data_IF_581176200340
#
_entry.id   IF_581176200340
#
_cell.length_a   1.000
_cell.length_b   1.000
_cell.length_c   1.000
_cell.angle_alpha   90.00
_cell.angle_beta   90.00
_cell.angle_gamma   90.00
#
_symmetry.space_group_name_H-M   'P 1'
#
loop_
_entity.id
_entity.type
_entity.pdbx_description
1 polymer ?
#
# COMPACT_ATOMS: atom_id res chain seq x y z
N UNK A 1 13.63 2.90 -29.15
CA UNK A 1 12.02 2.53 -29.47
C UNK A 1 10.99 2.58 -28.37
N UNK A 2 9.74 2.48 -28.94
CA UNK A 2 8.28 2.61 -27.47
C UNK A 2 8.16 1.05 -28.06
N UNK A 3 7.67 0.36 -27.07
CA UNK A 3 7.09 -0.88 -27.26
C UNK A 3 5.69 -0.89 -26.41
N UNK A 4 4.78 -1.42 -27.04
CA UNK A 4 3.67 -1.52 -26.50
C UNK A 4 2.83 -2.76 -26.49
N UNK A 5 2.08 -3.17 -25.56
CA UNK A 5 1.22 -4.77 -25.54
C UNK A 5 0.39 -4.49 -26.13
N UNK A 6 0.07 -5.63 -27.26
CA UNK A 6 -1.08 -5.55 -27.76
C UNK A 6 -1.72 -7.35 -27.98
N UNK A 7 -1.63 -7.94 -26.84
CA UNK A 7 -2.45 -8.83 -26.34
C UNK A 7 -2.58 -9.33 -24.87
N UNK A 8 -3.49 -9.75 -24.64
CA UNK A 8 -4.40 -9.81 -23.43
C UNK A 8 -4.43 -8.63 -22.27
N UNK A 9 -5.11 -9.14 -21.29
CA UNK A 9 -5.18 -7.76 -20.54
C UNK A 9 -4.23 -7.66 -19.33
N UNK A 10 -3.75 -6.11 -18.70
CA UNK A 10 -4.38 -4.71 -19.33
C UNK A 10 -3.51 -4.51 -21.24
N UNK A 11 -4.50 -4.36 -22.01
CA UNK A 11 -3.66 -3.69 -23.13
C UNK A 11 -3.24 -2.64 -23.07
N UNK A 12 -2.30 -2.15 -23.75
CA UNK A 12 -1.78 -1.06 -23.85
C UNK A 12 -0.58 -0.22 -22.82
N UNK A 13 -0.08 -1.18 -22.42
CA UNK A 13 1.02 -0.70 -21.58
C UNK A 13 2.25 -0.63 -22.61
N UNK A 14 2.60 0.69 -21.83
CA UNK A 14 3.60 1.05 -23.22
C UNK A 14 5.03 1.67 -22.07
N UNK A 15 6.03 1.34 -23.07
CA UNK A 15 7.42 1.53 -22.29
C UNK A 15 8.70 1.98 -23.54
N UNK A 16 9.89 2.73 -22.93
CA UNK A 16 10.66 2.55 -23.78
C UNK A 16 11.66 2.01 -23.42
N UNK A 17 12.03 1.47 -24.91
CA UNK A 17 12.99 0.49 -24.65
C UNK A 17 14.68 1.20 -24.06
N UNK A 18 14.76 0.74 -23.03
CA UNK A 18 16.45 1.50 -22.57
C UNK A 18 17.65 1.43 -23.50
N UNK A 19 18.04 2.14 -23.71
CA UNK A 19 19.42 2.31 -24.44
C UNK A 19 20.60 1.50 -23.58
N UNK A 20 20.73 1.20 -22.81
CA UNK A 20 21.16 0.57 -21.89
C UNK A 20 20.97 -1.30 -22.36
N UNK A 21 20.31 -1.47 -22.80
CA UNK A 21 19.36 -3.04 -23.44
C UNK A 21 20.56 -3.69 -24.20
N UNK A 22 20.88 -4.47 -24.03
CA UNK A 22 21.35 -5.33 -25.61
C UNK A 22 20.67 -5.71 -26.46
N UNK A 23 21.17 -6.14 -27.82
CA UNK A 23 19.98 -6.42 -28.63
C UNK A 23 19.50 -7.60 -28.35
N UNK A 24 17.97 -7.19 -28.63
CA UNK A 24 17.18 -8.51 -28.53
C UNK A 24 15.79 -8.23 -29.11
N UNK A 25 15.21 -9.72 -28.55
CA UNK A 25 14.09 -10.05 -29.72
C UNK A 25 12.75 -9.71 -28.81
N UNK A 26 11.63 -9.27 -29.18
CA UNK A 26 10.43 -9.32 -28.53
C UNK A 26 9.34 -10.18 -28.85
N UNK A 27 8.26 -10.97 -27.89
CA UNK A 27 7.50 -12.24 -28.77
C UNK A 27 6.00 -10.84 -29.25
N UNK A 28 5.29 -12.15 -29.89
CA UNK A 28 3.93 -11.46 -30.52
C UNK A 28 2.82 -10.78 -29.86
N UNK A 29 3.16 -10.50 -28.57
CA UNK A 29 2.50 -10.08 -27.72
C UNK A 29 2.67 -8.46 -26.86
N UNK A 30 3.33 -8.00 -28.02
CA UNK A 30 4.04 -6.31 -27.87
C UNK A 30 4.37 -6.55 -29.38
N UNK A 31 3.96 -4.94 -29.79
CA UNK A 31 4.56 -4.38 -31.25
C UNK A 31 5.47 -2.99 -31.02
N UNK A 32 6.47 -2.86 -31.47
CA UNK A 32 7.83 -2.21 -31.63
C UNK A 32 7.32 -0.58 -32.22
N UNK A 33 7.43 0.31 -31.54
CA UNK A 33 6.92 1.87 -32.53
C UNK A 33 8.32 2.18 -32.74
N UNK A 34 8.65 2.88 -33.58
CA UNK A 34 9.65 3.19 -34.00
C UNK A 34 9.46 5.16 -34.94
N UNK A 35 9.82 5.77 -34.20
CA UNK A 35 10.14 6.72 -34.81
C UNK A 35 10.66 7.02 -36.58
N UNK A 36 10.24 7.45 -37.45
CA UNK A 36 11.15 7.56 -38.56
C UNK A 36 12.32 8.80 -38.24
N UNK A 37 11.91 9.54 -37.46
CA UNK A 37 13.19 10.69 -37.07
C UNK A 37 13.47 10.21 -35.81
N UNK A 38 14.26 9.20 -35.53
CA UNK A 38 14.76 8.86 -34.10
C UNK A 38 15.42 9.49 -33.40
N UNK A 39 14.63 10.78 -32.68
CA UNK A 39 15.08 11.50 -31.31
C UNK A 39 14.29 10.31 -30.21
N UNK A 40 14.83 10.47 -29.14
CA UNK A 40 14.68 10.36 -27.83
C UNK A 40 13.17 11.09 -27.35
N UNK A 41 13.48 12.49 -27.69
CA UNK A 41 11.80 13.40 -27.58
C UNK A 41 10.80 12.78 -28.16
N UNK A 42 10.74 11.81 -29.18
CA UNK A 42 9.91 11.74 -30.37
C UNK A 42 9.46 10.62 -29.78
N UNK A 43 10.09 9.48 -29.58
CA UNK A 43 9.84 8.32 -28.62
C UNK A 43 8.80 8.82 -27.51
N UNK A 44 9.50 9.45 -26.38
CA UNK A 44 8.81 9.92 -25.44
C UNK A 44 7.41 10.94 -25.49
N UNK A 45 7.41 11.25 -26.61
CA UNK A 45 5.94 12.15 -26.76
C UNK A 45 5.03 11.35 -27.36
N UNK A 46 5.31 9.75 -27.93
CA UNK A 46 4.59 8.64 -28.50
C UNK A 46 4.07 8.13 -27.18
N UNK A 47 5.00 8.15 -26.63
CA UNK A 47 4.60 6.98 -25.17
C UNK A 47 3.66 7.59 -24.42
N UNK A 48 3.91 9.51 -23.99
CA UNK A 48 2.85 10.05 -23.65
C UNK A 48 1.54 9.85 -24.15
N UNK A 49 1.34 10.20 -25.23
CA UNK A 49 0.01 9.81 -26.26
C UNK A 49 -0.21 8.77 -25.80
N UNK A 50 -0.02 7.11 -26.03
CA UNK A 50 -0.53 5.85 -25.73
C UNK A 50 -0.88 5.70 -24.22
N UNK A 51 -0.22 6.14 -23.37
CA UNK A 51 -0.52 5.90 -22.03
C UNK A 51 -1.97 6.90 -21.73
N UNK A 52 -2.42 8.07 -22.26
CA UNK A 52 -3.24 8.39 -22.19
C UNK A 52 -4.90 7.15 -22.39
N UNK A 53 -4.46 6.05 -23.52
CA UNK A 53 -5.36 5.26 -23.48
C UNK A 53 -6.68 5.76 -24.56
N UNK A 54 -6.65 6.79 -24.85
CA UNK A 54 -8.09 7.15 -25.89
C UNK A 54 -8.07 6.56 -26.94
N UNK A 55 -7.24 6.00 -27.85
CA UNK A 55 -7.24 6.00 -29.19
C UNK A 55 -7.23 4.17 -28.94
N UNK A 56 -6.58 3.72 -27.74
CA UNK A 56 -6.79 2.37 -27.53
C UNK A 56 -8.13 1.82 -27.05
N UNK A 57 -8.65 2.56 -26.25
CA UNK A 57 -9.55 2.76 -25.63
C UNK A 57 -11.10 2.89 -27.10
N UNK A 58 -10.77 3.25 -28.06
CA UNK A 58 -11.79 3.46 -29.06
C UNK A 58 -11.67 2.13 -30.21
N UNK A 59 -10.50 0.94 -29.54
CA UNK A 59 -10.32 0.28 -30.75
C UNK A 59 -11.46 -0.80 -30.40
N UNK A 60 -11.78 -1.07 -31.36
CA UNK A 60 -13.01 -2.64 -31.59
C UNK A 60 -12.48 -3.90 -31.04
N UNK A 61 -11.93 -3.86 -30.04
CA UNK A 61 -10.80 -5.50 -30.01
C UNK A 61 -11.61 -6.48 -30.34
N UNK A 62 -11.28 -7.40 -30.55
CA UNK A 62 -11.50 -8.75 -30.87
C UNK A 62 -10.96 -9.76 -30.20
N UNK A 63 -11.73 -10.40 -29.76
CA UNK A 63 -11.80 -11.37 -28.67
C UNK A 63 -12.74 -11.93 -27.76
N UNK A 64 -13.07 -13.29 -27.66
CA UNK A 64 -13.55 -13.65 -25.66
C UNK A 64 -13.09 -12.85 -24.74
N UNK A 65 -14.00 -12.71 -23.71
CA UNK A 65 -14.18 -12.33 -22.75
C UNK A 65 -12.83 -12.73 -22.30
N UNK A 66 -11.52 -11.47 -21.40
CA UNK A 66 -10.45 -11.82 -21.39
C UNK A 66 -8.90 -12.48 -22.03
N UNK A 67 -9.47 -12.34 -23.56
CA UNK A 67 -8.28 -12.79 -24.48
C UNK A 67 -8.75 -11.48 -25.50
N UNK A 68 -8.65 -9.93 -24.92
CA UNK A 68 -8.87 -8.76 -26.42
C UNK A 68 -7.57 -8.59 -26.47
N UNK A 69 -7.69 -8.61 -28.06
CA UNK A 69 -6.24 -8.35 -28.97
C UNK A 69 -6.22 -7.11 -30.10
N UNK A 70 -5.01 -6.47 -30.13
CA UNK A 70 -5.07 -5.16 -31.23
C UNK A 70 -4.49 -5.91 -32.12
N UNK A 71 -4.52 -5.21 -33.39
CA UNK A 71 -4.27 -6.07 -34.71
C UNK A 71 -2.88 -4.84 -34.51
N UNK A 72 -1.63 -5.13 -35.40
CA UNK A 72 -0.72 -4.56 -36.34
C UNK A 72 -1.36 -3.42 -37.13
N UNK A 73 -2.19 -3.78 -37.72
CA UNK A 73 -3.12 -2.73 -38.58
C UNK A 73 -4.35 -1.68 -37.84
N UNK A 74 -4.61 -1.96 -36.80
CA UNK A 74 -5.43 -1.25 -36.06
C UNK A 74 -4.33 -0.17 -35.00
N UNK A 75 -3.18 -0.87 -34.68
CA UNK A 75 -2.06 0.65 -34.03
C UNK A 75 -1.66 1.42 -34.98
N UNK A 76 -1.63 0.57 -35.72
CA UNK A 76 -0.60 1.40 -37.28
C UNK A 76 -2.12 3.10 -37.39
N UNK A 77 -2.93 2.36 -37.50
CA UNK A 77 -4.40 3.36 -37.71
C UNK A 77 -4.83 4.12 -36.45
N UNK A 78 -4.01 4.01 -35.45
CA UNK A 78 -4.39 5.30 -34.37
C UNK A 78 -3.54 6.73 -34.55
N UNK A 79 -4.75 7.82 -34.27
CA UNK A 79 -4.19 9.04 -35.14
C UNK A 79 -4.00 9.74 -33.72
N UNK A 80 -2.36 10.24 -34.29
CA UNK A 80 -1.17 10.90 -33.41
C UNK A 80 -1.77 12.52 -33.63
N UNK A 81 -1.78 13.18 -32.61
CA UNK A 81 -2.05 14.47 -32.88
C UNK A 81 -0.43 15.03 -33.18
N UNK A 82 0.32 15.75 -33.47
CA UNK A 82 1.87 15.71 -34.05
C UNK A 82 2.15 17.75 -33.89
N UNK A 83 2.31 17.85 -32.59
CA UNK A 83 2.56 19.33 -32.87
C UNK A 83 3.75 19.65 -33.67
N UNK A 84 4.21 20.90 -33.51
CA UNK A 84 5.55 21.51 -33.91
C UNK A 84 6.70 21.03 -33.11
N UNK A 85 8.25 20.40 -33.62
CA UNK A 85 9.20 19.44 -32.83
C UNK A 85 9.46 20.52 -31.79
N UNK A 86 9.50 22.00 -31.57
CA UNK A 86 9.41 22.68 -30.41
C UNK A 86 8.42 22.72 -29.11
N UNK A 87 7.74 22.43 -29.97
CA UNK A 87 6.32 22.25 -28.88
C UNK A 87 6.54 20.75 -28.03
N UNK A 88 6.74 20.21 -29.49
CA UNK A 88 6.75 18.57 -27.91
C UNK A 88 7.56 18.66 -27.55
N UNK A 89 8.75 19.46 -27.49
CA UNK A 89 9.51 19.31 -26.18
C UNK A 89 9.13 20.05 -25.17
N UNK A 90 8.47 21.20 -25.39
CA UNK A 90 7.65 21.72 -24.09
C UNK A 90 7.24 20.84 -23.72
N UNK A 91 6.07 20.30 -24.13
CA UNK A 91 4.73 19.24 -24.25
C UNK A 91 5.42 17.98 -23.20
N UNK A 92 6.40 17.23 -23.73
CA UNK A 92 7.52 16.29 -22.76
C UNK A 92 7.72 17.06 -21.65
N UNK A 93 8.65 18.04 -21.51
CA UNK A 93 9.79 18.25 -20.47
C UNK A 93 7.94 18.76 -19.29
N UNK A 94 7.06 19.86 -19.59
CA UNK A 94 5.98 20.27 -18.82
C UNK A 94 5.35 18.73 -18.16
N UNK A 95 5.38 17.38 -19.39
CA UNK A 95 4.60 15.99 -18.34
C UNK A 95 5.51 15.61 -17.31
N UNK A 96 6.68 15.86 -17.55
CA UNK A 96 8.25 15.17 -17.04
C UNK A 96 7.97 15.80 -15.23
N UNK A 97 8.19 17.28 -15.73
CA UNK A 97 7.90 18.11 -14.61
C UNK A 97 7.04 18.09 -13.54
N UNK A 98 5.73 17.93 -14.24
CA UNK A 98 4.22 17.24 -13.50
C UNK A 98 4.69 16.22 -12.53
N UNK A 99 4.75 14.81 -13.24
CA UNK A 99 5.40 13.50 -13.12
C UNK A 99 6.19 13.68 -11.86
N UNK A 100 7.07 14.22 -12.24
CA UNK A 100 8.11 14.33 -11.08
C UNK A 100 7.81 15.23 -9.64
N UNK A 101 6.78 15.58 -9.60
CA UNK A 101 5.97 16.53 -8.48
C UNK A 101 5.00 15.32 -8.14
N UNK A 102 4.23 14.73 -9.13
CA UNK A 102 3.13 13.55 -8.33
C UNK A 102 4.04 12.32 -7.66
N UNK A 103 5.13 11.84 -8.33
CA UNK A 103 6.23 10.65 -7.67
C UNK A 103 6.59 11.80 -6.59
N UNK A 104 6.55 12.65 -6.36
CA UNK A 104 7.58 12.96 -4.59
C UNK A 104 6.80 13.25 -4.00
N UNK A 105 4.82 13.91 -4.24
CA UNK A 105 4.14 13.85 -3.21
C UNK A 105 3.57 12.32 -2.92
N UNK A 106 3.69 11.19 -3.94
CA UNK A 106 3.75 9.62 -3.63
C UNK A 106 4.31 9.20 -2.53
N UNK A 107 6.00 9.68 -3.04
CA UNK A 107 6.93 8.98 -2.09
C UNK A 107 6.61 9.81 -0.65
N UNK A 108 6.25 11.13 -0.45
CA UNK A 108 6.08 11.93 1.05
C UNK A 108 4.69 10.98 1.40
N UNK A 109 3.96 10.63 1.14
CA UNK A 109 2.92 10.01 1.14
C UNK A 109 3.17 8.78 2.20
N UNK A 110 3.96 7.76 1.99
CA UNK A 110 4.65 6.58 1.68
C UNK A 110 5.51 6.92 3.09
N UNK A 111 6.18 7.42 2.94
CA UNK A 111 7.18 8.33 4.34
C UNK A 111 5.90 8.53 5.45
N UNK A 112 5.02 9.31 5.11
CA UNK A 112 4.28 10.20 6.36
C UNK A 112 3.28 9.03 6.67
N UNK A 113 2.93 7.46 6.12
CA UNK A 113 2.38 6.33 6.81
C UNK A 113 3.18 5.92 8.02
N UNK A 114 4.74 5.78 7.33
CA UNK A 114 5.65 5.07 8.15
C UNK A 114 6.10 5.62 9.31
N UNK A 115 6.20 7.18 9.47
CA UNK A 115 6.33 7.64 10.42
C UNK A 115 5.09 7.75 11.75
N UNK A 116 3.93 7.86 10.84
CA UNK A 116 2.57 7.50 11.84
C UNK A 116 2.38 6.16 12.57
N UNK A 117 2.98 5.00 11.92
CA UNK A 117 3.15 4.06 12.60
C UNK A 117 4.19 4.16 13.46
N UNK A 118 5.54 4.54 13.40
CA UNK A 118 6.68 4.65 14.54
C UNK A 118 6.23 5.63 15.51
N UNK A 119 5.19 6.48 14.98
CA UNK A 119 5.21 7.69 16.14
C UNK A 119 4.25 6.64 17.02
N UNK A 120 3.15 6.58 16.72
CA UNK A 120 2.22 5.25 17.61
C UNK A 120 2.88 4.33 18.36
N UNK A 121 4.03 3.55 17.76
CA UNK A 121 4.43 2.74 18.47
C UNK A 121 5.36 3.17 19.35
N UNK A 122 5.96 4.95 19.41
CA UNK A 122 7.25 5.33 20.26
C UNK A 122 6.16 5.78 21.63
N UNK A 123 4.62 5.94 21.11
CA UNK A 123 4.10 6.86 22.44
C UNK A 123 3.63 5.54 23.22
N UNK A 124 3.05 4.57 22.80
CA UNK A 124 2.64 3.54 23.13
C UNK A 124 4.18 2.45 23.92
N UNK A 125 5.02 2.40 23.86
CA UNK A 125 6.19 2.36 24.27
C UNK A 125 6.35 3.31 25.62
N UNK A 126 6.29 4.69 25.18
CA UNK A 126 6.57 5.88 26.40
C UNK A 126 5.85 5.41 27.65
N UNK A 127 4.61 4.95 27.14
CA UNK A 127 3.25 4.64 28.08
C UNK A 127 3.20 3.15 28.87
N UNK A 128 3.77 2.31 28.45
CA UNK A 128 4.16 1.30 28.59
C UNK A 128 5.42 1.27 29.66
N UNK A 129 6.40 1.88 29.83
CA UNK A 129 7.44 2.39 29.93
C UNK A 129 7.07 3.33 31.78
N UNK A 130 6.44 4.23 31.23
CA UNK A 130 5.87 5.29 32.99
C UNK A 130 6.40 6.56 32.44
N UNK A 131 7.12 6.53 30.87
CA UNK A 131 7.42 7.63 30.43
C UNK A 131 6.60 8.44 29.70
N UNK A 132 5.13 8.25 29.37
CA UNK A 132 4.19 9.28 28.34
C UNK A 132 3.68 10.60 29.57
N UNK A 133 3.59 10.28 30.73
CA UNK A 133 2.90 11.23 31.78
C UNK A 133 3.99 11.15 32.66
N UNK A 134 3.96 13.00 33.38
CA UNK A 134 4.60 12.85 35.03
C UNK A 134 4.41 11.78 36.10
N UNK A 135 5.06 10.73 36.84
CA UNK A 135 4.61 10.48 37.60
C UNK A 135 4.34 11.69 38.90
N UNK A 136 3.10 11.01 39.80
CA UNK A 136 2.27 11.97 40.87
C UNK A 136 2.78 10.97 42.29
N UNK A 137 3.69 11.68 42.69
CA UNK A 137 4.02 11.05 44.63
C UNK A 137 2.77 10.83 45.41
N UNK A 138 1.93 11.31 44.96
CA UNK A 138 -0.01 11.75 45.65
C UNK A 138 -0.59 9.86 44.60
N UNK A 139 -0.19 9.81 44.17
CA UNK A 139 -1.14 8.60 43.58
C UNK A 139 -0.50 7.30 44.42
N UNK A 140 -2.04 6.24 44.84
CA UNK A 140 -1.90 5.14 45.22
C UNK A 140 -0.73 4.51 44.51
N UNK A 141 0.62 3.67 44.91
CA UNK A 141 1.31 3.15 44.65
C UNK A 141 0.22 1.52 43.93
N UNK A 142 0.53 1.17 42.72
CA UNK A 142 0.67 -0.19 42.49
C UNK A 142 0.07 -1.24 43.07
N UNK A 143 0.86 -1.12 44.05
CA UNK A 143 1.20 -2.53 44.81
C UNK A 143 -0.18 -2.39 45.98
N UNK A 144 -0.70 -1.77 46.53
CA UNK A 144 -1.99 -1.24 47.16
C UNK A 144 -3.07 -1.91 45.93
N UNK A 145 -2.91 -1.36 45.29
CA UNK A 145 -4.49 -1.93 43.93
C UNK A 145 -4.36 -3.24 43.98
N UNK A 146 -3.00 -3.83 44.25
CA UNK A 146 -2.57 -5.64 43.67
C UNK A 146 -3.21 -5.79 44.52
N UNK A 147 -2.52 -5.51 46.20
CA UNK A 147 -3.15 -6.19 47.03
C UNK A 147 -4.80 -6.40 47.38
N UNK A 148 -5.16 -5.82 47.23
CA UNK A 148 -6.81 -5.61 47.26
C UNK A 148 -7.35 -6.42 46.24
N UNK A 149 -6.82 -6.37 44.73
CA UNK A 149 -7.14 -7.64 43.70
C UNK A 149 -7.08 -8.69 44.03
N UNK A 150 -5.95 -9.28 44.60
CA UNK A 150 -5.54 -10.57 44.53
C UNK A 150 -5.46 -11.37 46.03
N UNK A 151 -5.95 -10.19 47.30
CA UNK A 151 -6.34 -10.87 48.37
C UNK A 151 -6.92 -12.53 48.82
N UNK A 152 -8.16 -12.63 47.72
CA UNK A 152 -8.40 -13.69 47.89
C UNK A 152 -8.29 -14.71 46.75
N UNK A 153 -6.89 -14.76 45.81
CA UNK A 153 -6.20 -15.56 45.12
C UNK A 153 -5.52 -16.13 45.44
N UNK A 154 -5.26 -17.74 45.89
CA UNK A 154 -4.41 -18.31 46.48
C UNK A 154 -3.34 -18.73 45.59
N UNK A 155 -3.48 -18.16 44.56
CA UNK A 155 -2.65 -18.80 43.18
C UNK A 155 -1.65 -17.63 42.89
N UNK A 156 -1.85 -16.16 43.14
CA UNK A 156 -1.23 -15.06 43.10
C UNK A 156 0.61 -15.44 43.72
N UNK A 157 1.45 -15.43 42.73
CA UNK A 157 2.88 -15.48 42.34
C UNK A 157 3.79 -14.45 42.24
N UNK A 158 3.63 -13.23 43.20
CA UNK A 158 5.03 -12.40 42.64
C UNK A 158 6.24 -12.80 41.32
N UNK A 159 6.23 -11.66 40.36
CA UNK A 159 6.60 -12.29 39.49
C UNK A 159 8.17 -11.84 39.78
N UNK A 160 9.76 -12.38 39.78
CA UNK A 160 10.60 -12.62 39.18
C UNK A 160 11.46 -12.07 37.87
N UNK A 161 10.73 -11.90 36.89
CA UNK A 161 11.18 -12.33 35.35
C UNK A 161 11.17 -10.86 35.30
N UNK A 162 11.28 -9.98 34.90
CA UNK A 162 11.22 -8.50 34.59
C UNK A 162 11.41 -8.11 33.40
N UNK A 163 10.85 -8.14 32.04
CA UNK A 163 11.07 -7.60 31.15
C UNK A 163 11.95 -6.36 30.89
N UNK A 164 11.70 -5.13 31.58
CA UNK A 164 12.27 -3.71 31.25
C UNK A 164 11.99 -3.47 32.95
N UNK A 165 12.43 -1.98 33.00
CA UNK A 165 12.21 -1.51 34.08
C UNK A 165 11.17 -0.44 33.95
N UNK A 166 10.44 -0.84 34.93
CA UNK A 166 9.07 0.26 35.02
C UNK A 166 9.59 0.91 36.53
N UNK A 167 8.67 2.44 36.30
CA UNK A 167 8.77 3.04 37.83
C UNK A 167 8.09 2.34 39.40
N UNK A 168 9.08 3.18 40.07
CA UNK A 168 8.95 2.21 41.22
C UNK A 168 7.44 1.88 42.05
N UNK A 169 6.94 3.22 41.53
CA UNK A 169 5.46 2.93 41.97
C UNK A 169 4.41 2.14 41.31
N UNK A 170 5.07 1.13 39.96
CA UNK A 170 4.31 0.07 39.26
C UNK A 170 4.72 -1.30 39.66
N UNK A 171 3.73 -2.52 39.36
CA UNK A 171 4.16 -3.41 39.76
C UNK A 171 4.21 -4.38 38.30
N UNK A 172 4.78 -5.04 38.15
CA UNK A 172 4.86 -6.38 37.41
C UNK A 172 3.82 -7.49 37.73
N UNK A 173 3.17 -7.77 37.24
CA UNK A 173 1.44 -9.20 37.27
C UNK A 173 1.37 -10.14 36.07
N UNK A 174 1.11 -10.93 36.31
CA UNK A 174 0.23 -11.84 35.26
C UNK A 174 -1.00 -11.34 34.83
N UNK A 175 -1.23 -10.90 33.65
CA UNK A 175 -2.61 -10.48 33.22
C UNK A 175 -3.73 -11.20 33.78
N UNK A 176 -3.78 -12.82 34.13
CA UNK A 176 -4.32 -13.65 34.54
C UNK A 176 -4.90 -13.15 36.20
N UNK A 177 -3.51 -12.54 37.13
CA UNK A 177 -4.22 -12.18 38.07
C UNK A 177 -5.15 -10.67 38.55
N UNK A 178 -5.13 -10.26 37.22
CA UNK A 178 -5.85 -8.71 37.58
C UNK A 178 -7.03 -8.76 36.37
N UNK A 179 -7.14 -9.86 35.51
CA UNK A 179 -8.32 -10.18 34.48
C UNK A 179 -8.88 -11.35 34.56
N UNK A 180 -10.23 -11.37 34.01
CA UNK A 180 -11.14 -12.35 33.74
C UNK A 180 -11.22 -12.94 32.39
N UNK A 181 -10.84 -14.10 32.16
CA UNK A 181 -10.86 -14.77 30.63
C UNK A 181 -11.92 -15.82 30.35
N UNK A 182 -12.56 -15.30 29.38
CA UNK A 182 -13.57 -16.20 28.84
C UNK A 182 -13.40 -16.62 27.24
N UNK A 183 -13.50 -17.80 26.98
CA UNK A 183 -13.48 -18.33 25.61
C UNK A 183 -14.20 -18.32 24.87
N UNK A 184 -14.40 -17.68 23.80
CA UNK A 184 -15.37 -17.62 22.38
C UNK A 184 -15.53 -19.03 22.50
N UNK A 185 -17.48 -18.96 21.48
CA UNK A 185 -17.56 -20.41 21.18
C UNK A 185 -17.82 -20.02 19.58
N UNK A 186 -17.34 -21.41 18.86
CA UNK A 186 -17.36 -21.88 17.74
C UNK A 186 -18.76 -21.78 16.93
N UNK A 187 -19.57 -20.92 16.45
CA UNK A 187 -20.73 -20.36 15.89
C UNK A 187 -20.61 -21.19 14.36
N UNK A 188 -21.95 -21.78 13.98
CA UNK A 188 -21.81 -22.33 12.26
C UNK A 188 -22.35 -21.11 11.93
N UNK A 189 -21.72 -20.45 10.89
CA UNK A 189 -22.30 -19.65 9.75
C UNK A 189 -23.62 -19.66 9.18
N UNK A 190 -23.60 -21.04 9.29
CA UNK A 190 -25.05 -21.42 8.35
C UNK A 190 -26.51 -21.07 9.16
N UNK A 191 -25.79 -20.41 10.31
CA UNK A 191 -27.13 -20.68 11.82
C UNK A 191 -27.50 -19.45 11.52
N UNK A 192 -26.39 -18.44 11.17
CA UNK A 192 -26.61 -16.78 11.60
C UNK A 192 -27.60 -16.38 10.56
N UNK A 193 -28.38 -15.56 11.62
CA UNK A 193 -29.78 -15.00 11.58
C UNK A 193 -29.37 -13.12 11.72
N UNK A 194 -30.78 -12.57 11.15
CA UNK A 194 -30.82 -10.81 10.78
C UNK A 194 -30.52 -10.37 12.25
N UNK A 195 -31.94 -11.34 12.91
CA UNK A 195 -32.28 -11.00 14.45
C UNK A 195 -31.56 -11.96 15.71
N UNK A 196 -31.56 -10.96 16.47
CA UNK A 196 -30.99 -12.01 17.83
C UNK A 196 -29.42 -10.96 18.53
N UNK A 197 -28.72 -11.98 19.53
CA UNK A 197 -27.67 -11.30 20.03
C UNK A 197 -26.05 -11.36 18.61
N UNK A 198 -25.80 -10.34 18.50
CA UNK A 198 -24.51 -9.89 18.02
C UNK A 198 -23.34 -10.97 17.92
N UNK A 199 -22.55 -11.61 16.89
CA UNK A 199 -21.63 -12.36 17.30
C UNK A 199 -20.35 -11.67 16.53
N UNK A 200 -19.61 -10.78 17.50
CA UNK A 200 -18.24 -10.47 16.93
C UNK A 200 -16.98 -11.51 17.02
N UNK A 201 -16.96 -11.14 15.68
CA UNK A 201 -15.26 -11.81 14.62
C UNK A 201 -14.06 -11.17 14.32
N UNK A 202 -13.46 -11.88 14.58
CA UNK A 202 -11.74 -11.39 14.15
C UNK A 202 -12.21 -10.73 12.83
N UNK A 203 -12.95 -10.65 12.38
CA UNK A 203 -13.31 -9.97 10.54
C UNK A 203 -14.15 -8.43 11.02
N UNK A 204 -14.81 -8.32 12.34
CA UNK A 204 -15.38 -7.06 12.68
C UNK A 204 -14.71 -6.50 13.44
N UNK A 205 -13.16 -6.44 13.83
CA UNK A 205 -12.12 -6.14 14.59
C UNK A 205 -11.04 -5.23 13.80
#
# INVERSE_FOLDING_TARGET
>A
DVIMNIVGPPLGKVAIVPESLPECNFNQAAVLIRAHFCTNLMNQYIRYFLLQMDEINAINTKGTAGQENISLTQTQNMRLPLPPLAEQQRIVAKIEEAFAEIDAIEKNKELLKTHIKQTRQKILDLAIHGKLVPQDENDEPAGVLLERITRDNPHYEKLTDIPFEIPDSWKWVKLGDVCIFFNGFAFNSKKFETEGIPIIRISNI
#
